data_IF_500817387164
#
_entry.id   IF_500817387164
#
_cell.length_a   1.000
_cell.length_b   1.000
_cell.length_c   1.000
_cell.angle_alpha   90.00
_cell.angle_beta   90.00
_cell.angle_gamma   90.00
#
_symmetry.space_group_name_H-M   'P 1'
#
loop_
_entity.id
_entity.type
_entity.pdbx_description
1 polymer ?
#
# COMPACT_ATOMS: atom_id res chain seq x y z
N UNK A 1 -46.66 27.31 45.58
CA UNK A 1 -45.37 28.00 46.17
C UNK A 1 -44.29 26.91 47.25
N UNK A 2 -43.08 27.09 46.90
CA UNK A 2 -41.96 27.01 45.88
C UNK A 2 -41.29 26.03 46.53
N UNK A 3 -41.00 25.00 45.33
CA UNK A 3 -39.85 24.26 45.71
C UNK A 3 -38.39 23.95 44.56
N UNK A 4 -38.70 24.78 43.84
CA UNK A 4 -37.82 25.26 42.86
C UNK A 4 -36.68 26.35 43.03
N UNK A 5 -35.35 25.97 43.74
CA UNK A 5 -34.84 27.21 43.95
C UNK A 5 -33.21 26.78 44.16
N UNK A 6 -33.28 25.44 44.66
CA UNK A 6 -31.36 24.54 45.19
C UNK A 6 -30.75 24.33 43.80
N UNK A 7 -31.67 22.98 43.34
CA UNK A 7 -31.29 21.67 42.04
C UNK A 7 -30.94 22.93 40.71
N UNK A 8 -31.44 24.09 40.40
CA UNK A 8 -31.22 24.47 39.49
C UNK A 8 -30.40 25.81 39.18
N UNK A 9 -29.48 26.11 40.23
CA UNK A 9 -28.74 27.06 40.98
C UNK A 9 -27.17 25.89 40.67
N UNK A 10 -27.08 24.71 40.89
CA UNK A 10 -26.44 23.68 41.07
C UNK A 10 -25.92 23.78 39.42
N UNK A 11 -26.81 23.36 38.93
CA UNK A 11 -26.52 22.90 37.50
C UNK A 11 -26.58 24.10 36.66
N UNK A 12 -26.37 25.28 36.86
CA UNK A 12 -26.47 26.84 35.99
C UNK A 12 -25.11 27.09 36.69
N UNK A 13 -24.43 26.71 37.93
CA UNK A 13 -23.00 26.62 38.08
C UNK A 13 -22.06 26.08 37.69
N UNK A 14 -22.78 24.77 37.57
CA UNK A 14 -22.04 23.28 36.62
C UNK A 14 -21.69 24.02 34.76
N UNK A 15 -22.94 24.17 34.43
CA UNK A 15 -22.88 24.74 33.27
C UNK A 15 -21.94 25.76 32.88
N UNK A 16 -22.34 26.68 33.60
CA UNK A 16 -21.26 28.07 33.56
C UNK A 16 -19.87 27.95 33.95
N UNK A 17 -19.23 27.09 34.64
CA UNK A 17 -17.82 26.26 34.53
C UNK A 17 -17.28 25.66 33.24
N UNK A 18 -18.53 24.33 32.60
CA UNK A 18 -18.00 24.11 31.84
C UNK A 18 -18.43 24.56 30.37
N UNK A 19 -18.63 25.97 30.38
CA UNK A 19 -18.96 26.96 29.38
C UNK A 19 -17.48 27.56 29.16
N UNK A 20 -17.15 27.87 30.59
CA UNK A 20 -15.92 28.88 30.40
C UNK A 20 -14.22 28.06 30.06
N UNK A 21 -14.69 26.45 29.88
CA UNK A 21 -13.36 25.87 29.85
C UNK A 21 -13.21 25.58 28.51
N UNK A 22 -14.98 25.61 27.71
CA UNK A 22 -15.05 25.69 26.82
C UNK A 22 -14.58 27.15 25.23
N UNK A 23 -14.45 28.09 26.09
CA UNK A 23 -13.93 29.22 25.73
C UNK A 23 -12.91 29.82 25.56
N UNK A 24 -11.86 28.87 26.52
CA UNK A 24 -10.29 28.88 26.84
C UNK A 24 -9.83 29.05 25.23
N UNK A 25 -9.08 29.68 25.02
CA UNK A 25 -8.14 29.05 23.59
C UNK A 25 -7.48 28.55 23.77
N UNK A 26 -7.14 27.27 22.90
CA UNK A 26 -6.12 26.41 23.04
C UNK A 26 -4.93 26.71 23.74
N UNK A 27 -4.19 26.42 24.73
CA UNK A 27 -2.95 26.44 24.90
C UNK A 27 -1.95 26.47 23.53
N UNK A 28 -0.82 27.15 23.55
CA UNK A 28 -0.22 27.18 22.56
C UNK A 28 0.93 25.68 22.71
N UNK A 29 0.51 24.64 22.49
CA UNK A 29 1.34 23.75 22.31
C UNK A 29 2.56 24.05 21.55
N UNK A 30 3.86 23.93 22.15
CA UNK A 30 4.95 24.96 21.75
C UNK A 30 5.41 23.20 20.60
N UNK A 31 5.34 23.95 19.41
CA UNK A 31 5.88 22.62 18.30
C UNK A 31 6.95 22.28 18.71
N UNK A 32 6.83 20.97 18.85
CA UNK A 32 7.79 19.69 19.30
C UNK A 32 8.30 19.79 18.09
N UNK A 33 9.61 20.37 17.41
CA UNK A 33 10.04 20.25 16.22
C UNK A 33 10.68 18.99 17.04
N UNK A 34 10.18 17.72 15.75
CA UNK A 34 11.25 16.75 15.83
C UNK A 34 13.13 17.04 15.86
N UNK A 35 13.41 15.94 16.53
CA UNK A 35 14.81 16.32 16.21
C UNK A 35 15.27 16.05 14.99
N UNK A 36 16.40 17.07 14.28
CA UNK A 36 16.68 16.44 12.73
C UNK A 36 17.57 15.43 12.88
N UNK A 37 17.43 14.24 12.07
CA UNK A 37 18.38 13.50 12.09
C UNK A 37 19.61 13.58 12.00
N UNK A 38 20.46 13.26 12.58
CA UNK A 38 21.62 13.26 12.45
C UNK A 38 22.04 12.30 10.93
N UNK A 39 22.87 13.33 10.33
CA UNK A 39 23.48 12.73 9.18
C UNK A 39 24.33 11.40 9.24
N UNK A 40 23.36 9.71 8.76
CA UNK A 40 24.18 8.59 8.75
C UNK A 40 25.53 8.90 8.39
N UNK A 41 26.33 8.03 8.34
CA UNK A 41 27.08 7.37 7.76
C UNK A 41 26.89 7.85 6.08
N UNK A 42 27.59 8.23 4.84
CA UNK A 42 27.13 8.69 3.83
C UNK A 42 26.92 7.04 3.35
N UNK A 43 25.97 7.03 2.39
CA UNK A 43 25.79 5.51 1.88
C UNK A 43 26.01 5.88 0.32
N UNK A 44 26.77 4.17 0.02
CA UNK A 44 27.23 4.42 -1.71
C UNK A 44 26.48 4.99 -2.48
N UNK A 45 26.59 5.92 -3.50
CA UNK A 45 25.82 5.97 -4.22
C UNK A 45 25.23 4.68 -5.54
N UNK A 46 23.77 4.83 -5.84
CA UNK A 46 23.25 3.73 -6.77
C UNK A 46 23.68 3.87 -8.12
N UNK A 47 24.79 3.09 -8.42
CA UNK A 47 25.41 2.93 -10.06
C UNK A 47 24.51 2.05 -10.66
N UNK A 48 23.84 2.73 -11.94
CA UNK A 48 23.23 2.38 -12.76
C UNK A 48 23.83 1.92 -14.42
N UNK A 49 23.85 0.69 -14.99
CA UNK A 49 24.89 0.90 -16.12
C UNK A 49 23.76 2.06 -16.96
N UNK A 50 24.52 2.25 -18.11
CA UNK A 50 23.57 3.33 -19.06
C UNK A 50 22.69 3.11 -20.04
N UNK A 51 21.92 3.76 -19.80
CA UNK A 51 20.68 3.40 -20.44
C UNK A 51 19.82 2.08 -19.88
N UNK A 52 19.25 2.56 -18.51
CA UNK A 52 18.91 0.98 -17.86
C UNK A 52 17.50 1.09 -18.10
N UNK A 53 17.07 -0.44 -18.27
CA UNK A 53 15.85 -1.17 -18.37
C UNK A 53 15.56 -1.80 -16.89
N UNK A 54 14.67 -0.68 -16.16
CA UNK A 54 14.35 -1.18 -14.64
C UNK A 54 12.99 -1.77 -14.78
N UNK A 55 12.91 -2.84 -14.18
CA UNK A 55 11.78 -3.70 -13.68
C UNK A 55 11.69 -3.17 -12.42
N UNK A 56 10.69 -3.03 -11.62
CA UNK A 56 10.35 -2.52 -10.00
C UNK A 56 9.47 -3.52 -9.60
N UNK A 57 9.64 -4.61 -8.87
CA UNK A 57 8.45 -5.31 -7.99
C UNK A 57 8.43 -4.37 -6.74
N UNK A 58 7.04 -4.21 -7.28
CA UNK A 58 6.29 -3.43 -5.76
C UNK A 58 5.31 -4.86 -4.82
N UNK A 59 5.69 -4.84 -3.69
CA UNK A 59 4.76 -6.08 -3.41
C UNK A 59 3.42 -5.50 -2.75
N UNK A 60 3.07 -4.44 -2.61
CA UNK A 60 2.20 -3.47 -2.64
C UNK A 60 2.11 -2.27 -2.83
N UNK A 61 0.48 -1.59 -3.45
CA UNK A 61 0.19 -0.28 -3.98
C UNK A 61 0.30 0.53 -2.92
N UNK A 62 1.89 1.21 -3.10
CA UNK A 62 2.49 2.38 -1.87
C UNK A 62 4.29 2.22 -2.09
N UNK A 63 4.18 1.22 -2.20
CA UNK A 63 6.07 0.48 -1.88
C UNK A 63 6.89 1.55 -3.11
N UNK A 64 6.32 1.66 -4.21
CA UNK A 64 7.04 2.06 -5.38
C UNK A 64 7.62 3.71 -5.05
N UNK A 65 6.41 4.32 -4.65
CA UNK A 65 6.36 5.67 -4.16
C UNK A 65 7.18 5.87 -2.96
N UNK A 66 7.34 5.24 -1.67
CA UNK A 66 7.89 4.97 -0.65
C UNK A 66 9.68 4.43 -0.71
N UNK A 67 9.73 3.73 -1.67
CA UNK A 67 10.97 2.86 -1.54
C UNK A 67 11.93 3.56 -2.59
N UNK A 68 11.18 4.10 -3.72
CA UNK A 68 11.90 4.67 -4.78
C UNK A 68 11.50 5.53 -5.48
N UNK A 69 10.50 6.00 -4.83
CA UNK A 69 9.81 7.18 -5.64
C UNK A 69 10.74 8.39 -6.53
N UNK A 70 12.21 8.74 -5.73
CA UNK A 70 12.77 9.67 -6.63
C UNK A 70 13.80 8.85 -7.37
N UNK A 71 14.26 7.30 -7.56
CA UNK A 71 14.87 7.20 -8.20
C UNK A 71 13.90 6.55 -9.57
N UNK A 72 12.84 6.65 -9.44
CA UNK A 72 11.80 6.29 -10.97
C UNK A 72 11.47 7.47 -11.70
N UNK A 73 11.61 8.98 -10.41
CA UNK A 73 11.40 9.92 -11.51
C UNK A 73 12.39 10.29 -12.07
N UNK A 74 13.51 9.97 -11.64
CA UNK A 74 15.01 10.70 -12.25
C UNK A 74 14.74 9.76 -13.28
N UNK A 75 14.80 8.60 -13.28
CA UNK A 75 14.91 7.72 -14.55
C UNK A 75 13.89 7.53 -15.23
N UNK A 76 12.55 8.16 -15.64
CA UNK A 76 11.65 8.22 -16.12
C UNK A 76 11.72 9.34 -16.87
N UNK A 77 12.16 10.73 -16.29
CA UNK A 77 13.05 12.10 -16.77
C UNK A 77 14.09 11.62 -17.60
N UNK A 78 14.80 10.65 -17.40
CA UNK A 78 16.13 10.98 -18.24
C UNK A 78 15.77 9.79 -19.91
N UNK A 79 14.96 9.47 -19.92
CA UNK A 79 14.24 9.15 -20.81
C UNK A 79 14.66 7.13 -20.65
N UNK A 80 15.07 6.53 -19.87
CA UNK A 80 15.15 5.56 -19.63
C UNK A 80 13.57 4.10 -19.38
N UNK A 81 14.18 3.14 -19.35
CA UNK A 81 13.00 2.24 -19.84
C UNK A 81 12.67 1.67 -18.17
N UNK A 82 11.25 2.30 -18.01
CA UNK A 82 11.08 1.82 -16.34
C UNK A 82 9.24 0.94 -16.56
N UNK A 83 9.31 0.45 -15.77
CA UNK A 83 8.38 -1.18 -15.69
C UNK A 83 8.05 -0.80 -13.99
N UNK A 84 6.80 -0.58 -13.29
CA UNK A 84 6.16 -1.23 -12.27
C UNK A 84 5.39 -2.21 -12.07
N UNK A 85 5.54 -2.96 -11.12
CA UNK A 85 4.52 -4.52 -11.42
C UNK A 85 4.42 -4.49 -9.94
N UNK A 86 3.19 -4.14 -9.69
CA UNK A 86 2.34 -4.47 -8.44
C UNK A 86 2.22 -5.81 -8.51
N UNK A 87 2.75 -6.86 -7.33
CA UNK A 87 2.77 -8.13 -6.84
C UNK A 87 1.19 -8.46 -6.35
N UNK A 88 0.81 -7.75 -5.42
CA UNK A 88 -0.51 -8.17 -4.80
C UNK A 88 -1.54 -6.54 -5.12
N UNK A 89 -2.66 -6.50 -4.55
CA UNK A 89 -3.47 -5.01 -4.71
C UNK A 89 -3.43 -4.36 -2.98
N UNK A 90 -3.28 -5.12 -1.79
CA UNK A 90 -2.82 -4.26 -1.33
C UNK A 90 -4.18 -4.20 -0.41
N UNK A 91 -5.10 -5.35 -0.20
CA UNK A 91 -6.02 -5.61 0.07
C UNK A 91 -6.47 -6.44 0.89
N UNK A 92 -5.41 -7.07 1.88
CA UNK A 92 -5.50 -7.72 2.83
C UNK A 92 -5.00 -6.93 4.37
N UNK A 93 -5.40 -5.61 4.01
CA UNK A 93 -5.48 -4.79 5.26
C UNK A 93 -6.25 -4.15 6.36
N UNK A 94 -6.90 -5.01 7.09
CA UNK A 94 -7.90 -4.56 7.67
C UNK A 94 -8.31 -2.95 8.34
N UNK A 95 -7.21 -2.85 8.81
CA UNK A 95 -7.26 -1.00 9.21
C UNK A 95 -7.20 0.01 8.03
N UNK A 96 -6.42 -0.21 6.96
CA UNK A 96 -7.10 0.83 5.76
C UNK A 96 -8.53 0.51 5.31
N UNK A 97 -9.24 -0.87 5.22
CA UNK A 97 -10.62 -0.49 5.08
C UNK A 97 -11.38 -0.41 6.26
N UNK A 98 -10.98 -0.77 7.34
CA UNK A 98 -11.75 0.27 8.27
C UNK A 98 -11.56 1.75 8.18
N UNK A 99 -10.56 2.24 8.01
CA UNK A 99 -10.61 3.78 8.39
C UNK A 99 -10.89 4.07 7.01
N UNK A 100 -10.57 4.06 5.66
CA UNK A 100 -11.03 4.32 4.47
C UNK A 100 -12.61 4.38 4.43
N UNK A 101 -13.50 3.66 4.69
CA UNK A 101 -14.84 2.87 4.51
C UNK A 101 -15.64 3.41 5.34
N UNK A 102 -15.18 3.39 7.08
CA UNK A 102 -15.55 3.50 8.01
C UNK A 102 -16.13 2.53 8.24
N UNK A 103 -15.63 1.62 8.58
CA UNK A 103 -16.12 -0.08 8.96
C UNK A 103 -15.65 -0.04 10.19
N UNK A 104 -16.92 -0.77 10.82
CA UNK A 104 -16.49 -1.52 12.02
C UNK A 104 -15.82 -2.48 11.99
N UNK A 105 -16.07 -3.32 10.86
CA UNK A 105 -16.03 -5.23 10.83
C UNK A 105 -15.64 -5.10 9.06
N UNK A 106 -15.01 -5.31 8.27
CA UNK A 106 -14.89 -5.18 6.95
C UNK A 106 -14.88 -6.72 6.08
N UNK A 107 -16.18 -6.58 5.29
CA UNK A 107 -16.00 -7.46 4.43
C UNK A 107 -15.34 -8.21 3.58
N UNK A 108 -15.63 -9.64 2.64
CA UNK A 108 -14.53 -9.89 1.95
C UNK A 108 -14.81 -9.04 0.09
N UNK A 109 -16.03 -8.48 0.39
CA UNK A 109 -16.69 -7.31 -0.73
C UNK A 109 -15.44 -5.77 -0.26
N UNK A 110 -15.66 -5.85 0.67
CA UNK A 110 -15.02 -4.59 1.13
C UNK A 110 -13.34 -4.26 0.94
N UNK A 111 -12.79 -5.53 1.32
CA UNK A 111 -11.39 -6.04 0.74
C UNK A 111 -10.97 -6.15 -0.66
N UNK A 112 -12.02 -6.63 -1.30
CA UNK A 112 -12.26 -6.39 -2.95
C UNK A 112 -12.29 -4.75 -3.13
N UNK A 113 -12.90 -4.14 -3.00
CA UNK A 113 -13.42 -2.49 -3.08
C UNK A 113 -11.54 -1.91 -2.07
N UNK A 114 -10.97 -2.00 -1.54
CA UNK A 114 -9.79 -1.71 -0.87
C UNK A 114 -8.95 -1.89 -2.32
N UNK A 115 -8.39 -3.01 -2.67
CA UNK A 115 -7.57 -3.54 -3.85
C UNK A 115 -8.21 -2.75 -4.84
N UNK A 116 -9.21 -2.70 -5.33
CA UNK A 116 -9.17 -1.27 -6.55
C UNK A 116 -9.16 -0.21 -6.42
N UNK A 117 -9.45 0.17 -5.31
CA UNK A 117 -9.01 1.75 -4.75
C UNK A 117 -7.61 2.25 -4.76
N UNK A 118 -7.08 1.16 -4.27
CA UNK A 118 -5.20 1.26 -3.92
C UNK A 118 -4.79 0.82 -5.60
N UNK A 119 -5.52 -0.40 -6.67
CA UNK A 119 -4.66 0.23 -7.92
C UNK A 119 -5.17 1.45 -8.47
N UNK A 120 -6.11 2.39 -8.14
CA UNK A 120 -6.83 3.46 -9.09
C UNK A 120 -5.75 4.28 -8.30
N UNK A 121 -5.58 4.59 -7.06
CA UNK A 121 -4.18 4.98 -6.27
C UNK A 121 -2.61 4.64 -6.95
N UNK A 122 -2.21 3.66 -6.96
CA UNK A 122 -0.87 3.94 -7.31
C UNK A 122 -0.85 3.63 -9.07
N UNK A 123 -1.84 3.39 -9.66
CA UNK A 123 -2.24 4.23 -11.03
C UNK A 123 -1.75 5.59 -10.98
N UNK A 124 -2.43 6.41 -10.65
CA UNK A 124 -2.24 7.75 -10.05
C UNK A 124 -1.13 8.45 -9.57
N UNK A 125 -0.46 7.78 -8.43
CA UNK A 125 0.76 7.92 -8.05
C UNK A 125 1.89 7.98 -9.35
N UNK A 126 2.43 6.42 -10.04
CA UNK A 126 3.19 6.00 -11.24
C UNK A 126 2.83 6.88 -12.75
N UNK A 127 1.82 7.47 -12.78
CA UNK A 127 1.34 8.26 -13.57
C UNK A 127 2.01 9.94 -12.96
N UNK A 128 1.77 10.36 -11.87
CA UNK A 128 2.33 11.30 -11.43
C UNK A 128 4.50 11.41 -11.61
N UNK A 129 4.84 10.15 -11.67
CA UNK A 129 6.01 10.03 -11.85
C UNK A 129 6.70 9.85 -13.46
N UNK A 130 5.55 9.80 -14.56
CA UNK A 130 5.74 9.99 -15.78
C UNK A 130 5.35 8.76 -16.65
N UNK A 131 4.68 7.42 -15.83
CA UNK A 131 4.52 6.56 -16.27
C UNK A 131 3.44 6.50 -16.91
N UNK A 132 3.31 5.67 -18.15
CA UNK A 132 2.23 5.45 -19.01
C UNK A 132 1.53 4.52 -18.47
N UNK A 133 0.31 3.80 -18.69
CA UNK A 133 -0.36 2.71 -18.19
C UNK A 133 0.27 1.27 -18.47
N UNK A 134 0.72 0.99 -20.16
CA UNK A 134 1.33 0.44 -20.02
C UNK A 134 2.91 -0.16 -19.91
N UNK A 135 3.08 0.88 -18.87
CA UNK A 135 4.75 0.45 -17.72
C UNK A 135 4.03 -0.19 -16.44
N UNK A 136 2.46 0.11 -16.15
CA UNK A 136 2.27 -0.35 -14.91
C UNK A 136 1.51 -1.56 -15.02
N UNK A 137 1.63 -2.56 -13.99
CA UNK A 137 1.37 -3.79 -14.01
C UNK A 137 1.13 -4.18 -12.26
N UNK A 138 -0.63 -4.97 -12.53
CA UNK A 138 -1.15 -5.30 -10.81
C UNK A 138 -0.70 -7.35 -11.56
N UNK A 139 -0.58 -7.89 -10.86
CA UNK A 139 -0.46 -9.42 -10.84
C UNK A 139 -1.87 -9.95 -9.97
N UNK A 140 -2.08 -8.84 -9.18
CA UNK A 140 -3.73 -9.47 -8.38
C UNK A 140 -3.17 -10.77 -7.42
N UNK A 141 -1.90 -10.97 -6.75
CA UNK A 141 -1.57 -12.05 -6.29
C UNK A 141 -2.03 -11.83 -4.41
N UNK A 142 -2.17 -12.82 -4.05
CA UNK A 142 -3.07 -12.25 -2.60
C UNK A 142 -1.74 -11.82 -1.27
N UNK A 143 -2.60 -10.39 -0.81
CA UNK A 143 -2.05 -9.76 -0.45
C UNK A 143 -1.91 -10.44 1.10
N UNK A 144 -0.73 -10.61 1.56
CA UNK A 144 -0.63 -11.77 2.70
C UNK A 144 -0.18 -13.01 2.53
N UNK A 145 -0.29 -13.37 1.34
CA UNK A 145 -0.08 -14.49 0.92
C UNK A 145 0.91 -14.92 0.21
N UNK A 146 1.73 -14.32 -0.37
CA UNK A 146 2.79 -14.77 -0.83
C UNK A 146 3.57 -15.37 -0.97
N UNK A 147 4.21 -15.34 0.16
CA UNK A 147 5.02 -16.20 0.96
C UNK A 147 4.65 -17.89 1.02
N UNK A 148 2.99 -17.84 0.93
CA UNK A 148 2.62 -19.36 1.31
C UNK A 148 2.30 -19.76 0.11
N UNK A 149 2.41 -19.01 -0.92
CA UNK A 149 2.21 -19.85 -2.50
C UNK A 149 3.66 -20.56 -2.59
N UNK A 150 4.97 -20.01 -1.83
CA UNK A 150 5.95 -20.96 -1.99
C UNK A 150 5.80 -21.85 -1.26
N UNK A 151 5.78 -21.58 0.32
CA UNK A 151 5.53 -22.78 1.07
C UNK A 151 4.68 -23.95 1.16
N UNK A 152 3.79 -23.57 0.91
CA UNK A 152 2.37 -24.55 1.12
C UNK A 152 1.15 -25.04 -0.08
N UNK A 153 1.43 -23.80 -0.72
CA UNK A 153 0.64 -23.49 -2.14
C UNK A 153 1.42 -23.37 -3.71
N UNK A 154 2.37 -24.52 -3.62
CA UNK A 154 3.24 -24.46 -4.99
C UNK A 154 2.48 -24.87 -6.07
N UNK A 155 1.70 -25.59 -6.40
CA UNK A 155 0.96 -26.22 -7.59
C UNK A 155 -1.05 -26.04 -7.41
N UNK A 156 -1.12 -25.61 -9.02
CA UNK A 156 -2.65 -25.46 -8.98
C UNK A 156 -3.90 -26.12 -8.23
N UNK A 157 -3.03 -27.72 -8.09
CA UNK A 157 -4.10 -28.47 -7.22
C UNK A 157 -4.83 -28.05 -6.07
N UNK A 158 -4.08 -27.12 -5.22
CA UNK A 158 -4.33 -26.69 -4.15
C UNK A 158 -4.14 -25.02 -3.91
N UNK A 159 -4.91 -24.44 -4.44
CA UNK A 159 -4.55 -22.59 -4.85
C UNK A 159 -4.65 -22.31 -3.51
N UNK A 160 -3.90 -21.04 -2.75
CA UNK A 160 -4.42 -20.43 -1.40
C UNK A 160 -5.38 -19.41 -1.42
N UNK A 161 -6.24 -19.68 -0.41
CA UNK A 161 -7.24 -18.98 -0.55
C UNK A 161 -7.35 -18.04 0.58
N UNK A 162 -7.42 -16.58 -0.20
CA UNK A 162 -7.23 -15.23 0.79
C UNK A 162 -8.23 -15.34 2.21
N UNK A 163 -7.74 -15.36 3.16
CA UNK A 163 -8.44 -15.28 4.23
C UNK A 163 -9.02 -13.66 4.05
N UNK A 164 -9.03 -12.81 3.28
CA UNK A 164 -9.88 -11.56 3.28
C UNK A 164 -10.70 -11.57 1.81
N UNK A 165 -10.55 -11.35 0.91
CA UNK A 165 -11.51 -11.70 -0.25
C UNK A 165 -11.85 -12.94 -0.38
N UNK A 166 -11.54 -14.30 -0.27
CA UNK A 166 -12.13 -15.63 0.33
C UNK A 166 -11.64 -15.74 -1.61
N UNK A 167 -11.38 -14.85 -2.28
CA UNK A 167 -10.36 -15.21 -3.77
C UNK A 167 -9.36 -16.33 -3.55
N UNK A 168 -9.40 -17.63 -4.41
CA UNK A 168 -8.42 -17.97 -4.84
C UNK A 168 -7.66 -18.08 -6.04
N UNK A 169 -7.92 -17.12 -6.80
CA UNK A 169 -7.51 -16.32 -8.27
C UNK A 169 -7.72 -15.24 -8.07
N UNK A 170 -6.87 -14.18 -9.41
CA UNK A 170 -7.01 -12.71 -8.82
C UNK A 170 -8.40 -11.92 -9.29
N UNK A 171 -9.52 -11.60 -8.40
CA UNK A 171 -10.45 -11.17 -9.29
C UNK A 171 -10.51 -9.62 -10.02
N UNK A 172 -9.58 -9.13 -10.19
CA UNK A 172 -9.43 -7.75 -10.10
C UNK A 172 -9.64 -7.65 -11.80
N UNK A 173 -10.53 -6.92 -12.30
CA UNK A 173 -10.06 -5.89 -14.01
C UNK A 173 -8.52 -5.68 -14.32
N UNK A 174 -8.06 -6.08 -15.47
CA UNK A 174 -6.78 -5.76 -15.99
C UNK A 174 -5.63 -6.59 -15.36
N UNK A 175 -5.92 -7.18 -14.43
CA UNK A 175 -4.81 -8.19 -14.27
C UNK A 175 -4.15 -8.74 -15.45
N UNK A 176 -2.55 -8.96 -15.21
CA UNK A 176 -1.60 -9.44 -16.28
C UNK A 176 -2.23 -10.52 -16.50
N UNK A 177 -2.70 -11.29 -16.02
CA UNK A 177 -2.95 -13.04 -16.19
C UNK A 177 -4.03 -13.10 -15.45
N UNK A 178 -5.53 -13.03 -16.21
CA UNK A 178 -6.95 -13.19 -15.27
C UNK A 178 -7.62 -15.00 -15.49
N UNK A 179 -6.13 -15.72 -15.70
CA UNK A 179 -5.94 -17.18 -15.71
C UNK A 179 -5.40 -18.24 -14.96
N UNK A 180 -4.75 -17.49 -14.01
CA UNK A 180 -3.70 -17.60 -12.96
C UNK A 180 -4.63 -18.23 -11.59
N UNK A 181 -4.50 -18.66 -10.56
CA UNK A 181 -4.42 -19.09 -9.67
C UNK A 181 -3.47 -18.53 -8.64
N UNK A 182 -3.64 -19.05 -7.39
CA UNK A 182 -3.19 -18.07 -6.41
C UNK A 182 -2.33 -19.21 -5.51
N UNK A 183 -0.77 -20.02 -6.95
CA UNK A 183 -0.35 -20.70 -6.60
C UNK A 183 1.52 -20.01 -7.13
N UNK A 184 2.14 -21.26 -6.65
CA UNK A 184 3.61 -20.94 -6.89
C UNK A 184 4.42 -20.80 -8.08
N UNK A 185 3.63 -22.25 -9.01
CA UNK A 185 3.70 -22.12 -10.21
C UNK A 185 3.59 -20.78 -10.93
N UNK A 186 2.27 -20.79 -10.79
CA UNK A 186 1.56 -19.44 -11.57
C UNK A 186 2.40 -18.31 -11.09
N UNK A 187 2.55 -17.80 -10.15
CA UNK A 187 3.10 -16.97 -9.55
C UNK A 187 5.12 -16.45 -10.47
N UNK A 188 5.55 -17.86 -10.68
CA UNK A 188 6.87 -17.98 -11.05
C UNK A 188 6.65 -17.94 -12.45
N UNK A 189 5.22 -18.51 -13.53
CA UNK A 189 5.20 -18.38 -14.73
C UNK A 189 5.22 -16.72 -15.06
N UNK A 190 4.20 -16.06 -14.12
CA UNK A 190 3.64 -14.78 -14.79
C UNK A 190 4.95 -13.83 -14.46
N UNK A 191 6.03 -13.93 -13.45
CA UNK A 191 7.18 -13.28 -13.20
C UNK A 191 8.30 -13.27 -14.32
N UNK A 192 8.26 -14.92 -14.68
CA UNK A 192 9.48 -15.20 -15.98
C UNK A 192 9.27 -14.42 -17.07
N UNK A 193 7.83 -14.85 -17.48
CA UNK A 193 6.85 -13.95 -18.76
C UNK A 193 7.50 -12.64 -18.57
N UNK A 194 7.18 -11.82 -17.21
CA UNK A 194 7.45 -10.20 -17.44
C UNK A 194 8.67 -9.93 -17.78
N UNK A 195 9.94 -10.32 -17.13
CA UNK A 195 11.25 -11.02 -17.01
C UNK A 195 11.43 -10.97 -18.73
N UNK A 196 11.21 -11.99 -19.41
CA UNK A 196 11.78 -12.09 -20.52
C UNK A 196 10.72 -11.41 -21.86
N UNK A 197 9.64 -10.92 -21.63
CA UNK A 197 8.88 -9.95 -22.46
C UNK A 197 9.88 -8.55 -22.32
N UNK A 198 10.12 -7.96 -21.17
CA UNK A 198 10.72 -7.16 -20.78
C UNK A 198 12.26 -6.74 -20.86
N UNK A 199 12.82 -7.68 -21.13
CA UNK A 199 14.47 -8.01 -20.94
C UNK A 199 15.17 -6.75 -20.29
N UNK A 200 14.60 -6.61 -18.59
CA UNK A 200 15.03 -5.81 -17.56
C UNK A 200 16.79 -5.97 -17.39
N UNK A 201 17.37 -4.70 -17.52
CA UNK A 201 19.12 -5.01 -17.14
C UNK A 201 19.08 -4.77 -15.57
N UNK A 202 18.40 -3.95 -14.80
CA UNK A 202 18.09 -3.49 -13.40
C UNK A 202 16.75 -4.22 -12.82
N UNK A 203 16.81 -5.33 -12.26
CA UNK A 203 15.72 -5.99 -11.28
C UNK A 203 15.77 -4.95 -9.98
N UNK A 204 14.98 -3.83 -9.34
CA UNK A 204 14.61 -3.63 -8.15
C UNK A 204 12.99 -4.14 -7.19
N UNK A 205 13.62 -4.97 -6.17
CA UNK A 205 12.47 -5.01 -5.72
C UNK A 205 12.83 -5.20 -3.56
N UNK A 206 12.29 -5.44 -2.23
CA UNK A 206 12.31 -5.70 -1.77
C UNK A 206 13.94 -6.13 -0.83
N UNK A 207 14.41 -5.79 -0.11
CA UNK A 207 15.50 -6.13 0.52
C UNK A 207 15.31 -7.41 1.46
N UNK A 208 16.32 -8.93 1.21
CA UNK A 208 15.92 -9.85 1.85
C UNK A 208 16.11 -9.89 3.78
N UNK A 209 16.10 -8.68 4.18
CA UNK A 209 16.03 -8.66 5.56
C UNK A 209 14.88 -7.20 5.79
N UNK A 210 13.45 -7.26 4.56
CA UNK A 210 12.20 -7.10 5.45
C UNK A 210 11.17 -8.12 5.97
N UNK A 211 10.74 -7.65 6.68
CA UNK A 211 10.32 -8.78 7.45
C UNK A 211 8.73 -8.90 7.16
N UNK A 212 8.34 -8.24 6.65
CA UNK A 212 6.83 -8.40 5.83
C UNK A 212 7.15 -9.62 5.05
N UNK A 213 5.65 -10.46 5.25
CA UNK A 213 5.93 -12.08 4.47
C UNK A 213 5.59 -11.69 2.86
N UNK A 214 5.73 -10.72 2.12
CA UNK A 214 5.20 -10.64 0.84
C UNK A 214 6.05 -9.73 0.03
#
# INVERSE_FOLDING_TARGET
MSSATRSERTRRLAASVLLLLALAPPLPVPAVVPPQPRPGPPVPALTLPPHPRVLFFAPHPDDEALAAGGLLYRLVRAGDAVRVVFMTNGDGFPWAAQEDFHLKKPTDVDYLALGELRQREAFAATQRLGLAKRHVSFLGFPDGGLAELWRAHWSRTHPYTSPYTKEDSPPYPGTVDPDVDYDGQDLTSVIARLLRDFRPTVVIMPHPYDTHLD
#
